data_IF_641296341301
#
_entry.id   IF_641296341301
#
_cell.length_a   1.000
_cell.length_b   1.000
_cell.length_c   1.000
_cell.angle_alpha   90.00
_cell.angle_beta   90.00
_cell.angle_gamma   90.00
#
_symmetry.space_group_name_H-M   'P 1'
#
loop_
_entity.id
_entity.type
_entity.pdbx_description
1 polymer ?
#
# COMPACT_ATOMS: atom_id res chain seq x y z
N UNK A 1 -12.47 -8.29 23.21
CA UNK A 1 -11.46 -9.17 23.25
C UNK A 1 -11.38 -10.75 23.56
N UNK A 2 -12.92 -11.23 23.35
CA UNK A 2 -12.68 -12.78 22.79
C UNK A 2 -12.10 -12.47 20.98
N UNK A 3 -12.66 -11.79 20.23
CA UNK A 3 -12.19 -11.55 18.94
C UNK A 3 -10.82 -11.42 18.74
N UNK A 4 -9.76 -11.27 19.68
CA UNK A 4 -8.36 -10.76 19.79
C UNK A 4 -8.02 -12.14 20.50
N UNK A 5 -8.56 -12.68 21.13
CA UNK A 5 -7.91 -13.99 21.72
C UNK A 5 -8.37 -15.28 20.58
N UNK A 6 -9.03 -15.00 19.83
CA UNK A 6 -9.64 -16.33 18.84
C UNK A 6 -8.39 -15.57 17.54
N UNK A 7 -7.76 -14.74 17.15
CA UNK A 7 -7.06 -14.54 16.49
C UNK A 7 -5.38 -15.12 16.31
N UNK A 8 -5.46 -15.78 18.04
CA UNK A 8 -4.18 -16.34 18.21
C UNK A 8 -4.03 -18.04 17.57
N UNK A 9 -2.90 -18.34 16.97
CA UNK A 9 -2.66 -19.26 16.33
C UNK A 9 -1.57 -20.21 16.37
N UNK A 10 -1.72 -21.26 16.13
CA UNK A 10 -0.58 -22.44 17.00
C UNK A 10 0.41 -22.67 15.85
N UNK A 11 1.83 -22.30 16.28
CA UNK A 11 2.97 -22.11 15.54
C UNK A 11 2.98 -22.77 14.24
N UNK A 12 1.90 -24.10 14.13
CA UNK A 12 2.14 -24.78 12.85
C UNK A 12 0.91 -24.32 11.77
N UNK A 13 0.18 -23.55 11.91
CA UNK A 13 -0.76 -22.74 11.18
C UNK A 13 0.11 -21.38 11.10
N UNK A 14 0.88 -20.88 11.45
CA UNK A 14 1.40 -19.84 11.15
C UNK A 14 1.15 -19.23 9.61
N UNK A 15 1.34 -17.81 9.42
CA UNK A 15 1.55 -17.36 7.70
C UNK A 15 2.11 -16.09 7.98
N UNK A 16 2.95 -15.67 6.74
CA UNK A 16 2.94 -14.80 6.56
C UNK A 16 2.38 -13.77 5.34
N UNK A 17 1.51 -12.77 5.76
CA UNK A 17 1.09 -11.90 4.77
C UNK A 17 2.09 -10.38 4.60
N UNK A 18 2.25 -9.91 3.17
CA UNK A 18 2.19 -9.11 3.28
C UNK A 18 1.54 -7.92 2.09
N UNK A 19 2.35 -6.36 2.16
CA UNK A 19 1.16 -5.72 1.46
C UNK A 19 2.63 -4.69 0.94
N UNK A 20 2.01 -4.84 -0.23
CA UNK A 20 3.19 -3.78 -1.11
C UNK A 20 2.70 -2.57 -2.18
N UNK A 21 2.51 -1.53 -1.92
CA UNK A 21 2.12 -0.35 -2.62
C UNK A 21 2.97 0.01 -3.37
N UNK A 22 2.41 0.82 -4.54
CA UNK A 22 2.91 1.65 -5.50
C UNK A 22 2.77 2.75 -6.17
N UNK A 23 3.46 3.72 -6.55
CA UNK A 23 2.46 4.89 -7.16
C UNK A 23 2.86 4.66 -8.83
N UNK A 24 1.43 4.83 -9.47
CA UNK A 24 1.27 4.98 -10.83
C UNK A 24 1.32 6.29 -11.21
N UNK A 25 2.08 6.49 -12.34
CA UNK A 25 2.04 7.29 -12.87
C UNK A 25 2.33 7.27 -14.74
N UNK A 26 1.72 8.27 -15.57
CA UNK A 26 2.30 8.42 -16.69
C UNK A 26 3.76 8.37 -17.32
N UNK A 27 4.49 7.57 -18.19
CA UNK A 27 5.75 7.02 -18.66
C UNK A 27 5.95 8.52 -19.11
N UNK A 28 5.56 9.45 -19.89
CA UNK A 28 5.49 10.34 -20.58
C UNK A 28 5.69 11.67 -19.95
N UNK A 29 4.71 11.87 -18.65
CA UNK A 29 4.65 13.37 -18.04
C UNK A 29 5.06 13.09 -16.84
N UNK A 30 5.29 11.93 -16.51
CA UNK A 30 5.56 11.40 -14.58
C UNK A 30 5.05 12.13 -14.05
N UNK A 31 3.37 12.32 -14.58
CA UNK A 31 2.12 12.74 -13.76
C UNK A 31 1.52 11.69 -13.09
N UNK A 32 0.60 11.80 -11.91
CA UNK A 32 0.09 10.67 -11.45
C UNK A 32 -0.92 10.08 -12.49
N UNK A 33 -1.49 9.04 -12.25
CA UNK A 33 -2.74 8.20 -13.05
C UNK A 33 -3.64 8.98 -11.90
N UNK A 34 -4.88 9.34 -12.85
CA UNK A 34 -6.48 9.69 -12.72
C UNK A 34 -7.43 8.10 -12.41
N UNK A 35 -8.32 8.61 -11.31
CA UNK A 35 -9.35 6.63 -11.19
C UNK A 35 -9.80 6.63 -12.41
N UNK A 36 -10.96 8.00 -12.96
CA UNK A 36 -10.98 7.80 -14.30
C UNK A 36 -10.39 8.13 -16.07
N UNK A 37 -10.83 7.66 -16.69
CA UNK A 37 -10.28 7.90 -18.06
C UNK A 37 -10.13 6.82 -18.91
N UNK A 38 -9.36 6.80 -19.96
CA UNK A 38 -9.28 5.83 -21.02
C UNK A 38 -8.12 5.31 -20.73
N UNK A 39 -6.69 6.04 -20.26
CA UNK A 39 -5.46 5.67 -19.49
C UNK A 39 -5.67 6.06 -17.84
N UNK A 40 -5.65 5.01 -16.92
CA UNK A 40 -6.53 4.84 -15.55
C UNK A 40 -6.32 4.13 -14.74
N UNK A 41 -6.43 4.25 -13.14
CA UNK A 41 -6.30 2.99 -12.42
C UNK A 41 -7.75 2.19 -12.86
N UNK A 42 -9.15 3.04 -12.92
CA UNK A 42 -9.98 2.01 -13.40
C UNK A 42 -9.81 1.10 -14.34
N UNK A 43 -8.72 1.96 -15.61
CA UNK A 43 -8.55 0.84 -16.98
C UNK A 43 -7.29 -0.29 -16.57
N UNK A 44 -6.54 -0.11 -15.43
CA UNK A 44 -5.60 -1.05 -15.25
C UNK A 44 -6.24 -1.98 -14.27
N UNK A 45 -7.19 -1.55 -13.45
CA UNK A 45 -8.14 -2.79 -12.61
C UNK A 45 -8.55 -3.37 -13.76
N UNK A 46 -9.54 -3.26 -14.90
CA UNK A 46 -10.31 -3.86 -15.81
C UNK A 46 -9.46 -5.12 -16.40
N UNK A 47 -8.46 -4.51 -16.37
CA UNK A 47 -7.00 -5.45 -17.71
C UNK A 47 -6.36 -6.06 -16.87
N UNK A 48 -6.39 -6.01 -15.78
CA UNK A 48 -6.28 -7.27 -14.81
C UNK A 48 -7.31 -8.55 -14.33
N UNK A 49 -8.80 -7.47 -14.21
CA UNK A 49 -9.47 -8.79 -13.93
C UNK A 49 -10.14 -9.48 -15.68
N UNK A 50 -10.03 -8.64 -16.69
CA UNK A 50 -10.39 -9.31 -17.72
C UNK A 50 -9.76 -10.32 -18.53
N UNK A 51 -7.73 -10.04 -18.35
CA UNK A 51 -6.79 -10.88 -18.74
C UNK A 51 -6.21 -11.67 -17.40
N UNK A 52 -6.38 -11.92 -16.09
CA UNK A 52 -5.98 -12.49 -15.27
C UNK A 52 -7.13 -13.36 -14.05
N UNK A 53 -8.28 -12.78 -14.29
CA UNK A 53 -9.06 -13.98 -14.18
C UNK A 53 -9.33 -13.20 -12.44
N UNK A 54 -9.04 -12.06 -12.20
CA UNK A 54 -9.39 -11.35 -10.79
C UNK A 54 -10.84 -10.95 -10.63
N UNK A 55 -11.40 -11.22 -9.42
CA UNK A 55 -12.96 -10.76 -9.44
C UNK A 55 -12.96 -8.82 -8.71
N UNK A 56 -13.89 -8.62 -9.06
CA UNK A 56 -14.00 -6.78 -8.94
C UNK A 56 -14.35 -6.91 -7.54
N UNK A 57 -14.43 -5.72 -7.08
CA UNK A 57 -14.88 -4.96 -5.83
C UNK A 57 -15.24 -4.07 -6.07
N UNK A 58 -16.44 -3.67 -5.71
CA UNK A 58 -17.22 -2.13 -6.17
C UNK A 58 -18.00 -1.67 -4.70
N UNK A 59 -17.68 -0.42 -4.88
CA UNK A 59 -18.62 0.54 -4.00
C UNK A 59 -19.40 1.79 -4.80
N UNK A 60 -20.52 1.99 -4.57
CA UNK A 60 -21.28 3.09 -5.33
C UNK A 60 -20.83 3.06 -7.02
N UNK A 61 -21.10 1.95 -7.61
CA UNK A 61 -20.62 1.44 -8.90
C UNK A 61 -19.72 1.59 -9.68
N UNK A 62 -18.53 1.59 -8.49
CA UNK A 62 -16.86 1.85 -8.85
C UNK A 62 -16.05 0.65 -8.56
N UNK A 63 -15.26 0.04 -9.34
CA UNK A 63 -14.56 -0.84 -9.30
C UNK A 63 -13.17 -0.05 -8.15
N UNK A 64 -13.22 -0.66 -7.35
CA UNK A 64 -12.01 -0.04 -5.66
C UNK A 64 -10.90 -1.13 -5.58
N UNK A 65 -11.05 -2.06 -6.24
CA UNK A 65 -10.42 -3.25 -5.67
C UNK A 65 -10.45 -4.87 -7.00
N UNK A 66 -9.77 -5.54 -6.38
CA UNK A 66 -9.90 -7.03 -6.90
C UNK A 66 -9.35 -8.16 -5.87
N UNK A 67 -10.41 -9.19 -6.29
CA UNK A 67 -9.81 -10.20 -5.07
C UNK A 67 -9.20 -11.87 -5.99
N UNK A 68 -8.31 -12.58 -5.58
CA UNK A 68 -8.29 -13.48 -5.86
C UNK A 68 -7.72 -14.73 -5.25
N UNK A 69 -7.42 -15.52 -5.00
CA UNK A 69 -6.96 -16.97 -3.81
C UNK A 69 -6.49 -16.31 -2.82
N UNK A 70 -7.18 -15.87 -2.22
CA UNK A 70 -6.98 -15.00 -0.88
C UNK A 70 -6.28 -13.72 -0.87
N UNK A 71 -5.74 -13.37 -2.08
CA UNK A 71 -4.82 -11.74 -1.75
C UNK A 71 -6.01 -11.32 -2.72
N UNK A 72 -5.65 -9.77 -2.29
CA UNK A 72 -6.31 -8.63 -3.22
C UNK A 72 -5.50 -7.87 -3.68
N UNK A 73 -6.01 -7.01 -5.16
CA UNK A 73 -5.46 -5.79 -5.15
C UNK A 73 -6.79 -4.36 -4.62
N UNK A 74 -5.85 -3.27 -4.37
CA UNK A 74 -6.58 -2.43 -3.56
C UNK A 74 -6.15 -0.98 -3.87
N UNK A 75 -7.02 0.07 -3.62
CA UNK A 75 -6.03 1.07 -4.07
C UNK A 75 -6.14 2.23 -2.42
N UNK A 76 -4.68 2.36 -2.63
CA UNK A 76 -5.16 3.69 -1.27
C UNK A 76 -5.39 5.20 -1.61
N UNK A 77 -5.92 5.84 -1.13
CA UNK A 77 -6.19 7.29 -1.08
C UNK A 77 -5.91 8.25 -2.57
N UNK A 78 -4.90 8.26 -2.79
CA UNK A 78 -3.82 9.20 -4.11
C UNK A 78 -3.54 8.26 -5.04
N UNK A 79 -4.35 6.50 -4.65
CA UNK A 79 -4.04 5.82 -6.01
C UNK A 79 -2.55 4.72 -6.09
N UNK A 80 -2.24 4.63 -4.98
CA UNK A 80 -1.03 4.13 -4.72
C UNK A 80 -1.48 2.33 -5.00
N UNK A 81 -1.21 1.75 -5.97
CA UNK A 81 -1.97 0.19 -5.91
C UNK A 81 -1.31 -0.51 -5.09
N UNK A 82 -1.71 -1.19 -4.52
CA UNK A 82 -1.47 -2.16 -3.48
C UNK A 82 -1.99 -3.55 -3.47
N UNK A 83 -0.97 -4.85 -3.44
CA UNK A 83 -1.09 -5.83 -3.21
C UNK A 83 -0.93 -6.29 -1.91
N UNK A 84 -2.34 -6.56 -0.92
CA UNK A 84 -2.78 -7.16 -0.04
C UNK A 84 -2.48 -8.82 -0.38
N UNK A 85 -1.13 -9.31 -0.10
CA UNK A 85 -0.79 -10.58 -0.27
C UNK A 85 -1.78 -11.43 0.39
N UNK A 86 -2.17 -12.76 -0.15
CA UNK A 86 -2.24 -14.77 0.42
C UNK A 86 -1.57 -14.56 2.00
N UNK A 87 -2.29 -15.09 3.13
CA UNK A 87 -1.88 -15.57 3.89
C UNK A 87 -1.11 -16.73 3.54
N UNK A 88 0.25 -16.87 3.15
CA UNK A 88 1.32 -18.34 2.64
C UNK A 88 2.18 -18.44 3.62
N UNK A 89 2.64 -19.77 3.51
CA UNK A 89 2.98 -20.51 4.73
C UNK A 89 5.02 -20.17 4.31
N UNK A 90 5.49 -19.64 3.16
CA UNK A 90 6.92 -19.58 3.41
C UNK A 90 6.92 -18.49 2.12
N UNK A 91 8.45 -17.53 2.57
CA UNK A 91 9.04 -16.17 1.84
C UNK A 91 9.01 -16.74 0.68
N UNK A 92 9.38 -17.74 -0.20
CA UNK A 92 9.24 -18.84 -1.43
C UNK A 92 7.77 -18.02 -1.55
N UNK A 93 6.78 -18.66 -1.41
CA UNK A 93 5.28 -18.87 -2.04
C UNK A 93 4.78 -17.00 -1.88
N UNK A 94 5.30 -16.19 -0.67
CA UNK A 94 5.17 -14.88 -0.95
C UNK A 94 6.65 -14.03 -2.15
N UNK A 95 7.21 -14.71 -2.23
CA UNK A 95 8.21 -13.91 -3.81
C UNK A 95 7.56 -14.49 -4.84
N UNK A 96 6.96 -15.60 -5.06
CA UNK A 96 6.38 -15.86 -6.27
C UNK A 96 4.89 -14.97 -6.52
N UNK A 97 4.32 -14.97 -5.53
CA UNK A 97 3.10 -13.67 -5.47
C UNK A 97 3.11 -12.81 -5.75
N UNK A 98 4.54 -12.21 -4.98
CA UNK A 98 4.42 -10.57 -5.60
C UNK A 98 5.22 -10.56 -7.08
N UNK A 99 6.05 -11.56 -7.63
CA UNK A 99 6.54 -11.42 -8.62
C UNK A 99 5.41 -11.85 -10.40
N UNK A 100 4.49 -12.81 -9.48
CA UNK A 100 3.37 -12.85 -10.34
C UNK A 100 2.65 -11.70 -10.62
N UNK A 101 2.29 -11.08 -9.26
CA UNK A 101 1.32 -9.57 -9.49
C UNK A 101 2.28 -8.51 -10.58
N UNK A 102 3.70 -8.32 -10.13
CA UNK A 102 4.21 -7.52 -10.65
C UNK A 102 4.06 -7.43 -12.23
N UNK A 103 4.37 -9.26 -12.52
CA UNK A 103 4.63 -9.33 -13.80
C UNK A 103 3.14 -8.76 -14.88
N UNK A 104 1.83 -8.99 -14.00
CA UNK A 104 0.41 -9.04 -14.01
C UNK A 104 -0.10 -7.23 -14.81
N UNK A 105 0.26 -6.74 -13.57
CA UNK A 105 0.33 -5.51 -13.29
C UNK A 105 1.38 -4.86 -14.86
N UNK A 106 2.59 -4.84 -14.68
CA UNK A 106 3.38 -4.45 -15.72
C UNK A 106 2.95 -4.85 -17.36
N UNK A 107 2.28 -5.91 -17.56
CA UNK A 107 1.73 -6.54 -18.81
C UNK A 107 0.53 -6.00 -19.14
N UNK A 108 -0.35 -5.08 -18.35
CA UNK A 108 -1.50 -4.22 -18.96
C UNK A 108 -0.82 -2.67 -18.89
N UNK A 109 -0.06 -2.14 -17.94
CA UNK A 109 0.21 -1.14 -17.85
C UNK A 109 1.28 -1.22 -18.90
N UNK A 110 1.71 -1.49 -19.61
CA UNK A 110 2.62 -1.06 -20.68
C UNK A 110 2.14 -0.65 -22.17
N UNK A 111 0.61 -1.44 -22.15
CA UNK A 111 -0.22 -1.26 -23.14
C UNK A 111 -1.12 -0.20 -22.75
N UNK A 112 -0.93 0.37 -21.57
CA UNK A 112 -1.56 1.73 -20.90
C UNK A 112 -0.69 3.35 -21.11
N UNK A 113 0.66 2.75 -21.52
CA UNK A 113 1.36 3.72 -21.09
C UNK A 113 2.36 3.86 -19.57
N UNK A 114 1.61 3.61 -18.65
CA UNK A 114 1.86 3.24 -17.57
C UNK A 114 3.11 2.94 -16.77
N UNK A 115 3.48 3.76 -16.02
CA UNK A 115 4.73 3.19 -14.98
C UNK A 115 4.38 3.14 -13.43
N UNK A 116 4.93 2.26 -12.86
CA UNK A 116 4.59 1.84 -11.54
C UNK A 116 6.63 2.04 -10.92
N UNK A 117 6.12 2.58 -9.46
CA UNK A 117 7.73 2.74 -8.64
C UNK A 117 7.06 2.66 -7.15
N UNK A 118 7.91 1.68 -6.69
CA UNK A 118 7.90 1.68 -5.30
C UNK A 118 8.96 2.85 -4.37
N UNK A 119 8.29 3.66 -3.93
CA UNK A 119 9.27 5.11 -3.38
C UNK A 119 8.13 5.27 -1.65
N UNK A 120 9.01 5.44 -1.08
CA UNK A 120 8.23 5.35 1.01
C UNK A 120 7.60 6.45 0.30
N UNK A 121 7.97 7.55 -0.59
CA UNK A 121 7.36 9.07 -0.55
C UNK A 121 7.22 9.52 -2.38
N UNK A 122 6.05 9.89 -2.67
CA UNK A 122 6.27 10.86 -4.08
C UNK A 122 7.05 11.76 -4.19
N UNK A 123 8.20 11.38 -4.88
CA UNK A 123 8.94 12.14 -5.25
C UNK A 123 9.16 13.88 -5.18
N UNK A 124 7.87 14.08 -6.20
CA UNK A 124 7.74 15.28 -7.08
C UNK A 124 6.71 15.86 -6.66
N UNK A 125 5.30 14.79 -7.02
CA UNK A 125 4.20 15.70 -6.72
C UNK A 125 3.81 16.25 -5.87
N UNK A 126 2.99 17.33 -5.68
CA UNK A 126 2.02 17.94 -4.54
C UNK A 126 0.89 17.65 -4.11
N UNK A 127 0.47 17.83 -3.09
CA UNK A 127 -0.58 17.15 -2.20
C UNK A 127 -2.09 17.40 -4.12
N UNK A 128 -2.44 18.49 -4.15
CA UNK A 128 -2.99 19.07 -5.10
C UNK A 128 -2.94 18.68 -6.48
N UNK A 129 -1.72 17.66 -6.78
CA UNK A 129 -1.86 16.73 -8.06
C UNK A 129 -2.45 15.35 -7.73
N UNK A 130 -2.02 15.10 -6.29
CA UNK A 130 -2.81 13.57 -6.02
C UNK A 130 -4.55 13.50 -6.61
N UNK A 131 -4.02 12.45 -7.19
CA UNK A 131 -6.27 11.71 -7.40
C UNK A 131 -6.72 11.66 -5.76
N UNK A 132 -7.88 11.30 -6.27
CA UNK A 132 -8.83 11.01 -4.91
C UNK A 132 -9.35 9.47 -5.67
N UNK A 133 -9.16 8.59 -4.92
CA UNK A 133 -10.10 6.98 -5.25
C UNK A 133 -11.23 7.04 -4.77
N UNK A 134 -12.49 6.80 -5.08
CA UNK A 134 -13.69 6.48 -4.91
C UNK A 134 -14.38 5.75 -3.42
N UNK A 135 -13.93 5.60 -3.11
CA UNK A 135 -13.57 5.23 -1.51
C UNK A 135 -14.39 5.86 -0.46
N UNK A 136 -15.25 5.72 0.09
CA UNK A 136 -16.12 6.57 0.94
C UNK A 136 -15.56 6.79 2.22
N UNK A 137 -14.43 6.03 2.63
CA UNK A 137 -14.18 6.61 3.76
C UNK A 137 -12.63 6.79 3.43
N UNK A 138 -12.24 7.64 2.51
CA UNK A 138 -11.37 8.50 2.11
C UNK A 138 -11.59 9.87 1.94
N UNK A 139 -12.79 9.81 2.11
CA UNK A 139 -13.48 11.39 1.94
C UNK A 139 -13.29 12.15 3.46
N UNK A 140 -14.13 10.71 4.22
CA UNK A 140 -14.26 11.16 5.59
C UNK A 140 -13.06 11.22 5.98
N UNK A 141 -11.45 10.45 5.74
CA UNK A 141 -10.20 10.54 6.78
C UNK A 141 -9.98 11.82 6.36
N UNK A 142 -10.18 12.40 4.84
CA UNK A 142 -9.35 13.22 4.44
C UNK A 142 -10.08 14.40 5.03
N UNK A 143 -11.26 14.68 5.25
CA UNK A 143 -12.48 15.60 6.31
C UNK A 143 -11.40 15.46 7.65
N UNK A 144 -11.31 14.62 8.18
CA UNK A 144 -10.49 14.68 9.22
C UNK A 144 -9.38 14.76 9.48
N UNK A 145 -8.15 14.63 8.90
CA UNK A 145 -7.08 14.67 8.92
C UNK A 145 -6.59 16.39 8.94
N UNK A 146 -7.49 17.36 7.88
CA UNK A 146 -7.20 18.57 7.98
C UNK A 146 -7.70 18.99 9.17
N UNK A 147 -8.25 18.21 10.17
CA UNK A 147 -8.82 18.97 11.87
C UNK A 147 -8.10 18.58 12.79
N UNK A 148 -6.83 17.60 12.73
CA UNK A 148 -6.23 16.85 13.50
C UNK A 148 -4.63 17.16 13.66
N UNK A 149 -4.29 17.62 12.50
CA UNK A 149 -2.81 17.39 12.34
C UNK A 149 -2.53 18.07 10.71
N UNK A 150 -0.90 18.71 10.38
CA UNK A 150 -0.81 18.58 9.01
C UNK A 150 -0.53 17.99 8.53
N UNK A 151 0.27 16.56 9.09
CA UNK A 151 1.21 15.87 7.71
C UNK A 151 -0.09 14.24 7.59
N UNK A 152 -0.86 14.42 7.67
CA UNK A 152 -1.80 13.44 7.93
C UNK A 152 -2.14 13.14 6.22
N UNK A 153 -2.43 14.21 5.72
CA UNK A 153 -2.82 14.05 4.32
C UNK A 153 -1.48 13.42 3.25
N UNK A 154 -0.62 14.01 3.88
CA UNK A 154 0.74 13.42 2.81
C UNK A 154 1.31 12.51 3.39
N UNK A 155 0.92 11.58 4.41
CA UNK A 155 0.93 10.29 4.57
C UNK A 155 -0.20 9.68 3.78
N UNK A 156 -1.55 10.17 3.86
CA UNK A 156 -2.07 8.91 3.03
C UNK A 156 -2.18 9.02 1.53
N UNK A 157 -1.83 10.54 1.09
CA UNK A 157 -2.24 10.21 -0.06
C UNK A 157 -0.69 10.22 -0.98
N UNK A 158 0.65 10.40 -0.41
CA UNK A 158 2.11 10.69 -0.62
C UNK A 158 3.04 9.63 -0.22
N UNK A 159 2.55 8.73 0.13
CA UNK A 159 3.56 7.24 0.84
C UNK A 159 3.19 6.15 0.14
N UNK A 160 3.84 5.60 0.11
CA UNK A 160 4.04 4.06 -0.12
C UNK A 160 4.83 3.30 0.87
N UNK A 161 4.21 1.80 1.45
CA UNK A 161 4.84 1.14 2.65
C UNK A 161 5.28 -0.66 1.41
N UNK A 162 5.82 -0.89 2.25
CA UNK A 162 5.87 -2.91 2.14
C UNK A 162 5.95 -2.75 3.74
N UNK A 163 4.73 -3.94 4.13
CA UNK A 163 4.12 -4.16 4.97
C UNK A 163 4.49 -5.70 5.16
N UNK A 164 4.22 -5.84 6.64
CA UNK A 164 4.29 -7.43 6.73
C UNK A 164 3.71 -7.85 8.16
N UNK A 165 2.55 -9.02 7.62
CA UNK A 165 1.73 -9.33 9.09
C UNK A 165 2.49 -10.17 9.43
N UNK A 166 2.42 -10.92 10.79
CA UNK A 166 3.13 -11.61 11.38
C UNK A 166 1.58 -12.32 12.34
N UNK A 167 1.34 -13.89 12.26
CA UNK A 167 0.46 -14.23 13.38
C UNK A 167 1.16 -14.66 14.66
N UNK A 168 0.74 -14.43 15.83
CA UNK A 168 1.28 -14.53 17.20
C UNK A 168 0.25 -16.13 17.86
N UNK A 169 0.81 -16.97 18.70
CA UNK A 169 0.32 -17.74 19.30
C UNK A 169 -0.76 -17.71 20.65
N UNK A 170 0.15 -16.46 21.32
CA UNK A 170 -0.73 -15.64 22.53
C UNK A 170 -0.21 -14.24 22.70
N UNK A 171 -1.15 -13.40 23.57
CA UNK A 171 -0.92 -12.65 24.07
C UNK A 171 0.51 -12.48 24.51
N UNK A 172 1.42 -13.31 25.33
CA UNK A 172 3.00 -12.97 25.55
C UNK A 172 3.67 -13.08 24.72
N UNK A 173 3.49 -14.00 23.35
CA UNK A 173 4.12 -13.92 22.39
C UNK A 173 3.61 -12.22 21.35
N UNK A 174 2.82 -12.36 20.98
CA UNK A 174 2.21 -10.83 20.67
C UNK A 174 3.04 -9.76 21.26
N UNK A 175 3.39 -9.45 22.40
CA UNK A 175 3.75 -8.52 23.18
C UNK A 175 5.35 -9.08 23.03
N UNK A 176 6.12 -10.59 23.12
CA UNK A 176 7.33 -10.52 22.93
C UNK A 176 7.72 -9.80 21.40
N UNK A 177 6.78 -9.98 20.04
CA UNK A 177 6.75 -9.60 18.59
C UNK A 177 6.59 -8.28 18.56
N UNK A 178 6.25 -7.56 19.41
CA UNK A 178 5.99 -6.02 19.29
C UNK A 178 7.25 -5.66 20.23
N UNK A 179 7.48 -6.23 21.02
CA UNK A 179 8.82 -5.63 21.66
C UNK A 179 9.91 -5.58 20.80
N UNK A 180 10.38 -6.71 20.06
CA UNK A 180 11.45 -6.85 19.32
C UNK A 180 11.15 -5.40 17.81
N UNK A 181 10.01 -5.95 17.47
CA UNK A 181 9.46 -4.83 16.04
C UNK A 181 10.00 -3.62 16.54
N UNK A 182 9.59 -3.06 17.44
CA UNK A 182 9.62 -1.59 18.48
C UNK A 182 11.56 -1.33 18.31
N UNK A 183 11.81 -2.08 18.99
CA UNK A 183 14.07 -2.49 18.79
C UNK A 183 14.36 -2.23 17.88
N UNK A 184 13.71 -3.08 16.38
CA UNK A 184 14.41 -3.30 15.39
C UNK A 184 13.77 -1.85 14.38
N UNK A 185 13.46 -0.93 14.68
CA UNK A 185 12.96 0.09 13.50
C UNK A 185 13.84 0.72 13.49
N UNK A 186 14.81 1.25 14.42
CA UNK A 186 15.86 2.25 14.10
C UNK A 186 16.45 1.45 12.72
N UNK A 187 17.04 0.25 13.12
CA UNK A 187 17.81 -0.65 12.18
C UNK A 187 17.05 -0.81 11.25
N UNK A 188 15.51 -1.03 10.70
CA UNK A 188 14.92 -1.45 9.59
C UNK A 188 14.53 0.11 8.82
N UNK A 189 14.75 0.99 9.92
CA UNK A 189 14.56 2.51 8.79
C UNK A 189 15.90 2.56 8.43
N UNK A 190 17.19 2.67 9.11
CA UNK A 190 18.46 2.53 8.34
C UNK A 190 18.50 1.85 6.53
N UNK A 191 18.03 0.57 7.09
CA UNK A 191 17.90 -0.22 5.80
C UNK A 191 16.87 -0.49 4.92
N UNK A 192 15.58 -0.13 5.07
CA UNK A 192 14.79 0.17 4.34
C UNK A 192 14.34 1.44 3.77
N UNK A 193 14.39 2.37 4.13
CA UNK A 193 14.71 3.90 3.84
C UNK A 193 14.36 4.34 2.05
N UNK A 194 13.92 4.71 1.59
CA UNK A 194 13.08 4.88 0.37
C UNK A 194 12.46 6.31 -0.02
N UNK A 195 13.03 7.17 0.52
CA UNK A 195 12.49 8.50 0.40
C UNK A 195 13.20 9.55 0.33
N UNK A 196 14.25 9.63 -0.58
CA UNK A 196 15.52 10.76 -0.70
C UNK A 196 14.93 11.79 -1.12
N UNK A 197 13.66 12.00 -1.40
CA UNK A 197 12.97 13.78 -2.01
C UNK A 197 11.80 13.59 -1.65
N UNK A 198 11.37 15.21 -1.49
CA UNK A 198 9.96 15.26 -1.32
C UNK A 198 9.95 16.83 -1.97
N UNK A 199 8.84 16.89 -2.70
CA UNK A 199 8.34 17.54 -3.68
C UNK A 199 9.91 18.89 -4.61
N UNK A 200 10.79 17.70 -5.11
CA UNK A 200 11.95 18.18 -6.02
C UNK A 200 12.91 18.38 -4.81
N UNK A 201 12.66 18.63 -3.94
CA UNK A 201 13.97 18.82 -2.75
C UNK A 201 14.28 17.31 -2.41
N UNK A 202 15.65 17.36 -1.76
CA UNK A 202 16.73 16.46 -0.63
C UNK A 202 15.81 16.28 0.17
N UNK A 203 15.36 15.11 1.10
CA UNK A 203 15.17 15.40 2.55
C UNK A 203 15.91 14.04 3.30
N UNK A 204 16.04 14.41 4.98
CA UNK A 204 15.95 13.13 5.51
C UNK A 204 15.00 12.32 5.59
N UNK A 205 14.82 10.96 6.36
CA UNK A 205 14.04 10.24 6.50
C UNK A 205 13.15 10.67 7.93
N UNK A 206 14.09 11.68 8.47
CA UNK A 206 13.20 12.00 9.94
C UNK A 206 12.73 13.50 9.34
N UNK A 207 12.57 14.09 8.53
CA UNK A 207 11.50 14.69 7.80
C UNK A 207 9.92 14.26 7.13
N UNK A 208 9.94 12.60 7.10
CA UNK A 208 9.03 12.45 7.18
C UNK A 208 8.50 11.45 7.68
N UNK A 209 9.10 10.86 8.63
CA UNK A 209 8.69 9.63 9.48
C UNK A 209 8.90 10.23 11.11
N UNK A 210 9.46 11.51 11.77
CA UNK A 210 9.23 11.74 12.69
C UNK A 210 7.58 12.56 13.52
N UNK A 211 7.08 12.56 11.79
CA UNK A 211 5.84 13.27 11.63
C UNK A 211 4.89 12.21 11.94
N UNK A 212 5.08 11.05 11.92
CA UNK A 212 4.29 9.77 11.68
C UNK A 212 4.05 9.63 13.60
N UNK A 213 4.73 9.75 13.91
CA UNK A 213 4.93 8.90 16.03
C UNK A 213 4.81 9.76 16.92
N UNK A 214 4.95 11.07 16.87
CA UNK A 214 4.50 12.60 17.83
C UNK A 214 3.44 13.23 17.73
N UNK A 215 2.70 13.07 18.53
CA UNK A 215 1.11 13.98 18.98
C UNK A 215 2.48 14.99 19.73
N UNK A 216 2.54 16.06 18.93
CA UNK A 216 2.80 17.47 20.11
C UNK A 216 1.52 17.92 20.10
#
# INVERSE_FOLDING_TARGET
>A
MQYLSDGCKPRSDWKVGTEHEKFGFFKDTLKPIPYNGKVSVKSLLVGLKDNYGWEPVFEAGNIIGLTKDGANVSLEPGGQLELSGAPLASIHETCDEVNTHLSQVKNIADKLGIGFIGLGTAPTWKHHEMPLMPKGRYRLMTDYMDKVGTMGKTMMYRTCTVQVNLDFESESDMVKKMRVAIALQPVSTALFSNSPFFEGKPVSYTHLRAHETFHD
#
